data_IF_794962167530
#
_entry.id   IF_794962167530
#
_cell.length_a   1.000
_cell.length_b   1.000
_cell.length_c   1.000
_cell.angle_alpha   90.00
_cell.angle_beta   90.00
_cell.angle_gamma   90.00
#
_symmetry.space_group_name_H-M   'P 1'
#
loop_
_entity.id
_entity.type
_entity.pdbx_description
1 polymer ?
#
# COMPACT_ATOMS: atom_id res chain seq x y z
N UNK A 1 -4.67 -5.23 -49.60
CA UNK A 1 -3.98 -5.42 -48.54
C UNK A 1 -4.84 -4.85 -47.31
N UNK A 2 -5.53 -5.61 -45.97
CA UNK A 2 -5.79 -4.64 -45.04
C UNK A 2 -6.55 -5.71 -44.36
N UNK A 3 -5.63 -5.90 -43.47
CA UNK A 3 -5.87 -6.99 -42.03
C UNK A 3 -6.35 -5.78 -40.90
N UNK A 4 -7.55 -5.90 -40.39
CA UNK A 4 -7.89 -5.06 -39.63
C UNK A 4 -8.52 -6.20 -38.61
N UNK A 5 -7.63 -6.38 -37.41
CA UNK A 5 -7.97 -7.87 -35.83
C UNK A 5 -8.08 -6.81 -34.90
N UNK A 6 -8.81 -6.97 -34.01
CA UNK A 6 -9.71 -6.08 -33.40
C UNK A 6 -8.87 -6.61 -31.77
N UNK A 7 -9.29 -5.07 -30.83
CA UNK A 7 -8.73 -5.00 -29.62
C UNK A 7 -9.67 -5.87 -29.17
N UNK A 8 -9.14 -6.91 -28.08
CA UNK A 8 -10.59 -7.53 -27.24
C UNK A 8 -9.84 -6.88 -25.61
N UNK A 9 -10.88 -6.10 -25.66
CA UNK A 9 -11.33 -5.44 -24.20
C UNK A 9 -11.21 -6.64 -23.43
N UNK A 10 -10.55 -6.79 -22.42
CA UNK A 10 -10.78 -7.99 -21.81
C UNK A 10 -11.21 -7.23 -19.43
N UNK A 11 -12.01 -7.25 -19.52
CA UNK A 11 -12.36 -6.72 -17.92
C UNK A 11 -12.09 -7.94 -17.16
N UNK A 12 -10.73 -7.84 -16.86
CA UNK A 12 -10.27 -8.60 -15.64
C UNK A 12 -10.32 -8.12 -14.26
N UNK A 13 -11.77 -8.47 -13.62
CA UNK A 13 -11.83 -8.67 -12.65
C UNK A 13 -11.00 -9.99 -11.79
N UNK A 14 -9.91 -9.52 -11.27
CA UNK A 14 -8.52 -10.23 -10.74
C UNK A 14 -9.28 -10.71 -9.19
N UNK A 15 -10.18 -11.97 -9.13
CA UNK A 15 -10.27 -12.01 -7.84
C UNK A 15 -9.41 -12.31 -6.80
N UNK A 16 -8.67 -11.63 -6.11
CA UNK A 16 -7.25 -11.96 -5.11
C UNK A 16 -7.35 -13.64 -5.11
N UNK A 17 -6.08 -13.98 -4.88
CA UNK A 17 -5.35 -15.56 -4.79
C UNK A 17 -6.08 -15.38 -3.08
N UNK A 18 -6.76 -16.76 -3.30
CA UNK A 18 -7.75 -17.61 -1.98
C UNK A 18 -6.19 -17.56 -0.58
N UNK A 19 -5.04 -17.61 -0.88
CA UNK A 19 -3.91 -17.51 0.13
C UNK A 19 -3.92 -15.90 0.65
N UNK A 20 -3.75 -14.76 -0.27
CA UNK A 20 -3.68 -13.87 0.46
C UNK A 20 -4.50 -13.39 1.04
N UNK A 21 -6.10 -13.47 0.81
CA UNK A 21 -7.41 -13.57 1.49
C UNK A 21 -7.20 -13.30 2.97
N UNK A 22 -6.46 -15.52 2.97
CA UNK A 22 -6.21 -15.93 4.18
C UNK A 22 -4.95 -14.97 5.01
N UNK A 23 -3.85 -15.07 4.12
CA UNK A 23 -3.08 -14.17 4.90
C UNK A 23 -3.36 -12.92 5.25
N UNK A 24 -4.04 -11.91 5.11
CA UNK A 24 -4.19 -11.25 5.68
C UNK A 24 -5.77 -11.03 6.92
N UNK A 25 -6.70 -12.23 6.86
CA UNK A 25 -7.19 -12.44 7.83
C UNK A 25 -6.64 -13.73 8.89
N UNK A 26 -5.75 -14.21 9.16
CA UNK A 26 -4.50 -15.10 9.63
C UNK A 26 -4.26 -13.82 11.07
N UNK A 27 -4.48 -14.76 12.42
CA UNK A 27 -3.58 -14.23 13.25
C UNK A 27 -2.06 -15.25 13.38
N UNK A 28 -1.03 -13.70 13.21
CA UNK A 28 0.25 -14.47 13.79
C UNK A 28 0.53 -14.85 15.33
N UNK A 29 1.75 -15.47 15.31
CA UNK A 29 2.17 -15.53 16.48
C UNK A 29 1.69 -16.21 17.68
N UNK A 30 0.38 -16.99 17.32
CA UNK A 30 0.16 -17.80 18.61
C UNK A 30 0.62 -19.07 18.00
N UNK A 31 0.42 -19.75 19.86
CA UNK A 31 1.09 -21.01 19.79
C UNK A 31 0.56 -22.17 18.86
N UNK A 32 1.39 -23.18 18.52
CA UNK A 32 1.64 -24.48 17.85
C UNK A 32 0.31 -25.29 18.64
N UNK A 33 -0.43 -25.62 18.02
CA UNK A 33 -1.03 -26.89 18.83
C UNK A 33 -0.23 -28.20 19.21
N UNK A 34 0.40 -29.19 18.01
CA UNK A 34 0.99 -30.27 17.76
C UNK A 34 2.58 -29.70 18.84
N UNK A 35 2.90 -28.25 18.67
CA UNK A 35 4.30 -28.00 19.52
C UNK A 35 4.35 -27.40 20.52
N UNK A 36 2.99 -27.60 21.00
CA UNK A 36 3.26 -26.53 22.33
C UNK A 36 4.29 -26.42 23.29
N UNK A 37 4.99 -27.53 23.92
CA UNK A 37 6.45 -28.06 24.12
C UNK A 37 7.52 -27.60 24.00
N UNK A 38 7.78 -27.26 22.60
CA UNK A 38 8.39 -26.65 22.06
C UNK A 38 8.92 -25.33 22.42
N UNK A 39 10.21 -24.86 22.09
CA UNK A 39 10.50 -23.43 22.44
C UNK A 39 10.56 -23.27 20.94
N UNK A 40 10.62 -21.65 21.07
CA UNK A 40 9.94 -21.40 19.56
C UNK A 40 8.59 -21.90 18.55
N UNK A 41 7.61 -22.19 19.38
CA UNK A 41 6.55 -22.64 18.61
C UNK A 41 5.38 -21.87 18.24
N UNK A 42 5.78 -20.47 18.16
CA UNK A 42 5.14 -19.48 17.50
C UNK A 42 4.93 -19.55 16.28
N UNK A 43 3.40 -19.44 15.63
CA UNK A 43 3.13 -19.57 14.23
C UNK A 43 3.75 -18.22 13.61
N UNK A 44 4.90 -18.37 12.75
CA UNK A 44 5.25 -16.90 12.39
C UNK A 44 5.50 -17.11 11.18
N UNK A 45 5.17 -18.42 10.22
CA UNK A 45 5.66 -18.86 9.18
C UNK A 45 3.96 -19.23 8.54
N UNK A 46 3.75 -18.53 7.11
CA UNK A 46 2.67 -18.46 6.59
C UNK A 46 2.92 -19.82 5.34
N UNK A 47 1.99 -20.76 5.24
CA UNK A 47 2.50 -21.64 3.75
C UNK A 47 1.16 -21.23 3.16
N UNK A 48 1.87 -20.80 1.77
CA UNK A 48 0.69 -20.60 0.42
C UNK A 48 -0.03 -21.77 0.32
N UNK A 49 0.34 -22.31 0.10
CA UNK A 49 -0.45 -24.06 -0.04
C UNK A 49 -1.71 -24.33 0.29
N UNK A 50 -1.04 -24.66 1.82
CA UNK A 50 -2.28 -25.03 3.13
C UNK A 50 -3.12 -23.83 3.31
N UNK A 51 -2.78 -22.45 3.30
CA UNK A 51 -3.11 -21.45 3.87
C UNK A 51 -3.61 -21.51 5.70
N UNK A 52 -2.45 -21.83 5.73
CA UNK A 52 -2.03 -21.86 7.47
C UNK A 52 -0.86 -21.16 7.78
N UNK A 53 -0.80 -20.65 9.17
CA UNK A 53 -0.09 -20.05 10.21
C UNK A 53 0.80 -21.51 10.45
N UNK A 54 2.24 -21.62 10.78
CA UNK A 54 2.50 -22.52 11.22
C UNK A 54 3.65 -22.10 11.87
N UNK A 55 4.64 -23.13 12.97
CA UNK A 55 5.74 -22.74 13.57
C UNK A 55 6.97 -23.34 12.72
N UNK A 56 7.99 -23.01 13.31
CA UNK A 56 8.76 -23.43 12.88
C UNK A 56 9.33 -24.85 12.89
N UNK A 57 8.79 -25.67 14.15
CA UNK A 57 8.95 -27.13 14.30
C UNK A 57 7.87 -27.55 12.93
N UNK A 58 7.13 -27.42 12.01
CA UNK A 58 6.00 -27.92 11.17
C UNK A 58 6.61 -27.87 9.92
N UNK A 59 7.84 -26.55 9.77
CA UNK A 59 8.35 -26.86 8.26
C UNK A 59 8.57 -28.34 7.70
N UNK A 60 9.34 -28.94 8.30
CA UNK A 60 9.49 -30.79 7.70
C UNK A 60 8.33 -31.12 6.75
N UNK A 61 7.09 -31.09 7.34
CA UNK A 61 5.94 -31.28 6.78
C UNK A 61 5.49 -30.47 5.48
N UNK A 62 6.51 -29.20 5.07
CA UNK A 62 6.04 -28.54 4.67
C UNK A 62 7.30 -28.11 3.30
N UNK A 63 7.80 -28.94 3.22
CA UNK A 63 9.07 -28.94 2.40
C UNK A 63 9.16 -28.65 0.68
N UNK A 64 8.07 -28.77 0.58
CA UNK A 64 7.68 -28.87 -0.98
C UNK A 64 6.76 -27.13 -1.04
N UNK A 65 6.61 -26.69 -0.37
CA UNK A 65 5.71 -25.92 -0.22
C UNK A 65 6.17 -24.47 -0.09
N UNK A 66 5.61 -23.39 -1.17
CA UNK A 66 5.84 -21.73 -0.34
C UNK A 66 5.17 -21.57 0.74
N UNK A 67 6.69 -20.86 1.47
CA UNK A 67 6.49 -20.62 2.98
C UNK A 67 6.72 -18.81 2.48
N UNK A 68 6.25 -18.12 3.45
CA UNK A 68 6.63 -16.89 4.14
C UNK A 68 6.23 -16.66 5.46
N UNK A 69 8.11 -15.96 5.95
CA UNK A 69 7.58 -15.55 7.22
C UNK A 69 7.53 -14.42 7.45
N UNK A 70 6.40 -14.04 8.36
CA UNK A 70 5.53 -13.03 8.93
C UNK A 70 6.62 -12.42 10.19
N UNK A 71 7.01 -11.49 10.21
CA UNK A 71 7.40 -10.73 11.71
C UNK A 71 6.86 -10.04 12.18
N UNK A 72 6.89 -9.40 13.41
CA UNK A 72 6.44 -8.57 14.26
C UNK A 72 7.10 -6.80 14.56
N UNK A 73 6.27 -5.91 14.46
CA UNK A 73 6.84 -4.79 14.26
C UNK A 73 6.04 -3.64 15.12
N UNK A 74 6.21 -3.53 16.12
CA UNK A 74 5.33 -2.35 16.85
C UNK A 74 3.71 -2.74 17.21
N UNK A 75 3.59 -4.01 17.47
CA UNK A 75 2.43 -5.08 17.34
C UNK A 75 1.71 -5.03 16.22
N UNK A 76 2.17 -4.85 14.84
CA UNK A 76 1.76 -5.26 13.37
C UNK A 76 2.25 -6.49 12.85
N UNK A 77 1.86 -7.22 11.94
CA UNK A 77 2.86 -8.12 11.37
C UNK A 77 2.90 -7.44 10.02
N UNK A 78 4.10 -8.20 9.56
CA UNK A 78 4.91 -7.30 8.60
C UNK A 78 5.74 -8.29 7.64
N UNK A 79 6.11 -8.02 6.43
CA UNK A 79 7.00 -9.30 5.79
C UNK A 79 7.58 -8.30 4.78
N UNK A 80 8.89 -9.00 4.80
CA UNK A 80 9.99 -8.29 3.89
C UNK A 80 9.90 -8.18 2.81
N UNK A 81 10.20 -6.85 2.21
CA UNK A 81 10.33 -6.63 0.97
C UNK A 81 9.81 -7.60 -0.19
N UNK A 82 11.51 -8.29 -0.41
CA UNK A 82 12.69 -9.26 -1.16
C UNK A 82 11.21 -10.71 -0.62
N UNK A 83 10.81 -11.20 0.52
CA UNK A 83 9.93 -12.32 0.72
C UNK A 83 8.91 -12.22 -0.21
N UNK A 84 8.20 -10.92 -0.29
CA UNK A 84 7.09 -10.68 -0.38
C UNK A 84 6.85 -10.68 -2.18
N UNK A 85 7.95 -9.60 -2.63
CA UNK A 85 7.73 -9.52 -3.93
C UNK A 85 7.65 -10.87 -5.09
N UNK A 86 8.59 -12.06 -4.97
CA UNK A 86 8.64 -13.01 -4.73
C UNK A 86 6.99 -13.90 -5.19
N UNK A 87 6.00 -13.22 -4.81
CA UNK A 87 4.62 -13.62 -4.44
C UNK A 87 4.07 -13.10 -4.92
N UNK A 88 3.72 -11.68 -4.83
CA UNK A 88 2.66 -9.91 -5.25
C UNK A 88 3.09 -9.50 -5.59
N UNK A 89 2.77 -8.82 -6.85
CA UNK A 89 3.24 -7.24 -7.43
C UNK A 89 3.05 -6.42 -6.34
N UNK A 90 4.25 -5.97 -5.38
CA UNK A 90 4.26 -4.84 -4.98
C UNK A 90 4.70 -3.39 -4.82
N UNK A 91 4.30 -3.72 -6.53
CA UNK A 91 4.35 -1.96 -6.99
C UNK A 91 3.12 -1.10 -6.26
N UNK A 92 3.30 0.05 -6.43
CA UNK A 92 2.71 1.23 -5.15
C UNK A 92 2.31 1.19 -4.16
N UNK A 93 2.76 0.04 -3.54
CA UNK A 93 2.77 0.04 -2.12
C UNK A 93 3.66 0.30 -1.30
N UNK A 94 3.92 1.35 -0.40
CA UNK A 94 4.81 1.90 0.23
C UNK A 94 5.85 1.48 1.23
N UNK A 95 7.10 0.91 0.86
CA UNK A 95 7.53 0.01 1.64
C UNK A 95 8.48 0.91 2.82
N UNK A 96 8.20 0.55 3.87
CA UNK A 96 9.23 1.09 5.23
C UNK A 96 10.70 0.43 5.39
N UNK A 97 11.33 1.10 6.14
CA UNK A 97 12.66 0.90 6.23
C UNK A 97 12.70 0.68 7.82
N UNK A 98 12.79 -0.79 7.93
CA UNK A 98 12.49 -0.95 9.73
C UNK A 98 13.76 -1.80 9.96
N UNK A 99 14.84 -1.49 10.94
CA UNK A 99 16.35 -2.00 11.25
C UNK A 99 17.27 -2.35 9.63
N UNK A 100 17.39 -1.27 8.94
CA UNK A 100 18.01 -1.61 7.54
C UNK A 100 16.99 -2.49 6.53
N UNK A 101 16.30 -2.96 7.24
CA UNK A 101 15.61 -3.68 5.95
C UNK A 101 14.27 -3.15 5.49
N UNK A 102 13.76 -3.41 4.21
CA UNK A 102 12.42 -2.86 3.86
C UNK A 102 11.29 -3.80 4.02
N UNK A 103 10.18 -3.36 4.22
CA UNK A 103 9.61 -4.44 4.87
C UNK A 103 7.88 -3.56 4.52
N UNK A 104 6.93 -4.46 4.37
CA UNK A 104 5.46 -4.41 3.93
C UNK A 104 4.67 -4.75 5.25
N UNK A 105 3.74 -3.52 5.80
CA UNK A 105 2.67 -4.00 6.53
C UNK A 105 1.55 -4.63 5.76
N UNK A 106 1.45 -6.02 6.73
CA UNK A 106 0.02 -6.71 6.00
C UNK A 106 -1.23 -6.26 6.09
N UNK A 107 -1.29 -5.81 7.25
CA UNK A 107 -2.69 -4.94 7.22
C UNK A 107 -2.22 -3.31 7.86
N UNK A 108 -3.44 -2.44 7.54
CA UNK A 108 -3.84 -1.42 7.89
C UNK A 108 -3.58 -0.98 9.12
N UNK A 109 -2.74 0.55 9.52
CA UNK A 109 -2.12 0.47 11.07
C UNK A 109 -3.55 1.78 11.60
N UNK A 110 -3.50 2.10 12.96
CA UNK A 110 -4.72 3.38 12.87
C UNK A 110 -4.16 4.62 12.60
N UNK A 111 -4.81 5.51 12.57
CA UNK A 111 -4.24 7.03 11.48
C UNK A 111 -4.60 7.87 12.98
N UNK A 112 -3.75 8.60 13.73
CA UNK A 112 -4.05 9.72 14.45
C UNK A 112 -4.35 10.90 14.20
N UNK A 113 -4.89 11.22 12.67
CA UNK A 113 -5.07 12.66 12.14
C UNK A 113 -5.43 12.39 10.42
N UNK A 114 -6.66 12.59 10.47
CA UNK A 114 -7.37 12.55 9.14
C UNK A 114 -6.15 13.63 8.45
N UNK A 115 -6.24 13.90 7.43
CA UNK A 115 -5.07 14.51 6.55
C UNK A 115 -6.14 15.66 6.06
N UNK A 116 -5.77 17.00 6.66
CA UNK A 116 -6.19 17.79 5.37
C UNK A 116 -5.46 18.65 5.13
N UNK A 117 -5.24 18.56 3.83
CA UNK A 117 -4.12 18.87 2.79
C UNK A 117 -4.21 18.00 1.50
N UNK A 118 -3.57 18.65 0.24
CA UNK A 118 -3.13 18.32 -0.80
C UNK A 118 -1.65 17.24 -0.87
N UNK A 119 -1.98 16.31 0.11
CA UNK A 119 -1.15 15.58 0.47
C UNK A 119 -1.24 14.04 0.02
N UNK A 120 0.04 13.13 -1.13
CA UNK A 120 -0.40 12.16 -1.58
C UNK A 120 -0.83 11.03 0.06
N UNK A 121 -2.15 10.17 -0.23
CA UNK A 121 -2.81 9.78 0.63
C UNK A 121 -3.34 8.24 -0.05
N UNK A 122 -2.94 7.37 1.07
CA UNK A 122 -3.88 6.06 0.69
C UNK A 122 -4.56 6.05 0.02
N UNK A 123 -5.42 5.47 -1.03
CA UNK A 123 -6.29 4.69 -1.78
C UNK A 123 -7.77 4.53 -1.02
N UNK A 124 -7.03 3.56 0.59
CA UNK A 124 -8.06 2.91 1.07
C UNK A 124 -8.69 3.39 2.32
N UNK A 125 -7.16 4.46 3.05
CA UNK A 125 -7.52 4.95 4.86
C UNK A 125 -6.94 5.67 4.41
N UNK A 126 -6.88 6.85 3.84
CA UNK A 126 -6.57 7.88 3.74
C UNK A 126 -5.00 8.48 4.59
N UNK A 127 -4.34 7.23 4.73
CA UNK A 127 -3.25 7.24 5.17
C UNK A 127 -1.82 8.43 4.25
N UNK A 128 -1.03 9.45 5.13
CA UNK A 128 -0.52 10.21 4.26
C UNK A 128 0.66 8.96 3.97
N UNK A 129 1.08 9.10 2.41
CA UNK A 129 2.04 8.24 1.69
C UNK A 129 3.40 9.05 1.13
N UNK A 130 4.62 8.58 0.79
CA UNK A 130 5.31 10.13 -0.01
C UNK A 130 5.03 9.14 -1.30
N UNK A 131 4.96 10.14 -2.40
CA UNK A 131 5.11 9.91 -3.84
C UNK A 131 6.01 8.85 -4.11
N UNK A 132 6.31 7.40 -5.14
CA UNK A 132 4.94 7.65 -5.74
C UNK A 132 3.53 6.95 -5.41
N UNK A 133 3.86 6.65 -4.35
CA UNK A 133 2.91 5.22 -3.54
C UNK A 133 1.58 5.59 -3.68
N UNK A 134 0.69 4.85 -3.73
CA UNK A 134 -0.82 4.45 -3.46
C UNK A 134 -1.47 4.22 -1.95
N UNK A 135 -1.21 2.71 -1.72
CA UNK A 135 -0.99 2.14 -0.79
C UNK A 135 -0.09 1.93 0.12
N UNK A 136 -0.40 1.93 1.96
CA UNK A 136 0.14 2.23 2.93
C UNK A 136 0.46 0.60 3.63
N UNK A 137 0.00 -0.38 2.89
CA UNK A 137 -0.14 -1.98 3.20
C UNK A 137 -0.92 -3.08 2.12
N UNK A 138 -0.94 -4.37 2.54
CA UNK A 138 -1.01 -4.91 1.00
C UNK A 138 -2.82 -4.98 1.20
N UNK A 139 -3.25 -5.21 2.31
CA UNK A 139 -4.44 -4.79 2.93
C UNK A 139 -5.30 -3.91 1.93
N UNK A 140 -4.66 -2.46 2.05
CA UNK A 140 -5.19 -1.27 1.10
C UNK A 140 -5.05 -1.66 -0.35
N UNK A 141 -3.75 -2.37 -0.68
CA UNK A 141 -4.24 -2.89 -2.30
C UNK A 141 -5.11 -3.65 -2.62
N UNK A 142 -5.32 -4.34 -2.18
CA UNK A 142 -6.54 -5.35 -1.98
C UNK A 142 -8.01 -5.15 -2.30
N UNK A 143 -8.00 -4.29 -1.36
CA UNK A 143 -9.30 -3.56 -0.91
C UNK A 143 -9.11 -2.34 -1.99
N UNK A 144 -8.39 -1.98 -2.21
CA UNK A 144 -8.22 -0.67 -3.39
C UNK A 144 -8.55 -1.53 -4.92
N UNK A 145 -8.19 -2.59 -4.74
CA UNK A 145 -8.36 -3.15 -6.22
C UNK A 145 -10.09 -3.47 -6.26
N UNK A 146 -10.62 -4.00 -5.23
CA UNK A 146 -12.05 -4.42 -5.42
C UNK A 146 -12.67 -2.74 -5.41
N UNK A 147 -12.69 -1.80 -5.41
CA UNK A 147 -13.34 -0.36 -5.06
C UNK A 147 -12.72 0.14 -6.40
N UNK A 148 -13.44 0.00 -7.42
CA UNK A 148 -13.36 0.71 -8.42
C UNK A 148 -12.62 1.96 -8.73
N UNK A 149 -13.25 2.84 -7.97
CA UNK A 149 -13.02 4.35 -8.08
C UNK A 149 -11.22 4.65 -7.36
N UNK A 150 -10.51 3.25 -7.25
CA UNK A 150 -9.06 3.80 -6.64
C UNK A 150 -8.32 3.50 -8.39
N UNK A 151 -8.95 2.18 -8.86
CA UNK A 151 -8.14 1.85 -9.78
C UNK A 151 -7.68 2.97 -10.97
N UNK A 152 -9.46 3.44 -11.31
CA UNK A 152 -9.08 4.85 -12.46
C UNK A 152 -8.22 6.03 -12.03
N UNK A 153 -7.46 6.17 -11.30
CA UNK A 153 -6.72 6.59 -11.24
C UNK A 153 -5.31 6.22 -11.53
N UNK A 154 -4.83 5.27 -11.75
CA UNK A 154 -3.87 4.68 -12.55
C UNK A 154 -3.91 4.65 -13.90
N UNK A 155 -4.90 4.79 -14.51
CA UNK A 155 -4.74 5.39 -16.00
C UNK A 155 -4.54 6.76 -16.43
N UNK A 156 -2.40 6.58 -16.91
CA UNK A 156 -2.36 7.94 -17.27
C UNK A 156 -3.31 8.64 -18.54
N UNK A 157 -3.58 9.21 -18.31
CA UNK A 157 -4.80 10.26 -19.36
C UNK A 157 -3.17 10.79 -20.31
N UNK A 158 -3.25 9.88 -21.01
CA UNK A 158 -2.63 10.13 -22.67
C UNK A 158 -3.85 11.12 -23.15
N UNK A 159 -4.07 11.94 -23.10
CA UNK A 159 -4.24 12.90 -24.60
C UNK A 159 -5.45 12.21 -25.54
N UNK A 160 -6.44 12.41 -25.76
CA UNK A 160 -7.04 12.59 -27.30
C UNK A 160 -8.44 13.60 -27.32
N UNK A 161 -8.24 15.09 -27.60
CA UNK A 161 -9.04 15.94 -27.78
C UNK A 161 -9.84 15.86 -28.84
N UNK A 162 -11.42 15.22 -28.46
CA UNK A 162 -12.43 15.75 -28.86
C UNK A 162 -13.19 16.63 -29.07
N UNK A 163 -13.39 17.22 -30.20
CA UNK A 163 -14.06 18.97 -29.94
C UNK A 163 -15.50 18.23 -30.43
N UNK A 164 -16.77 18.50 -30.09
CA UNK A 164 -17.67 18.35 -30.02
C UNK A 164 -18.35 19.40 -30.03
N UNK A 165 -19.14 20.56 -31.16
CA UNK A 165 -19.47 21.59 -30.99
C UNK A 165 -20.88 21.66 -30.61
N UNK A 166 -22.04 23.09 -30.50
CA UNK A 166 -23.00 23.51 -30.68
C UNK A 166 -23.65 23.19 -29.07
N UNK A 167 -24.77 24.40 -28.35
CA UNK A 167 -25.23 25.25 -29.09
C UNK A 167 -25.11 26.26 -27.78
N UNK A 168 -25.50 27.10 -28.25
CA UNK A 168 -26.72 28.48 -27.92
C UNK A 168 -26.33 29.17 -25.88
N UNK A 169 -25.49 30.39 -26.37
CA UNK A 169 -25.81 31.64 -25.59
C UNK A 169 -26.03 31.95 -24.27
N UNK A 170 -25.38 32.54 -23.30
CA UNK A 170 -25.64 34.16 -23.16
C UNK A 170 -24.31 35.13 -22.50
N UNK A 171 -24.63 36.11 -22.63
CA UNK A 171 -23.76 37.08 -22.29
C UNK A 171 -23.21 37.61 -21.40
N UNK A 172 -22.60 38.47 -20.07
CA UNK A 172 -21.80 39.48 -20.76
C UNK A 172 -20.78 39.86 -19.17
N UNK A 173 -19.29 39.52 -19.55
CA UNK A 173 -18.67 41.24 -19.71
C UNK A 173 -18.22 41.46 -18.23
N UNK A 174 -16.76 42.33 -18.70
CA UNK A 174 -15.85 42.69 -18.14
C UNK A 174 -15.13 42.31 -16.49
N UNK A 175 -14.30 42.77 -16.16
CA UNK A 175 -12.66 43.49 -16.35
C UNK A 175 -12.10 44.10 -15.35
N UNK A 176 -10.63 44.24 -15.56
CA UNK A 176 -9.77 44.72 -14.82
C UNK A 176 -8.75 43.65 -13.81
N UNK A 177 -7.59 43.31 -14.08
CA UNK A 177 -6.29 44.33 -13.98
C UNK A 177 -6.21 44.24 -12.91
N UNK A 178 -5.10 44.45 -12.39
CA UNK A 178 -3.29 44.49 -12.04
C UNK A 178 -2.38 43.64 -11.27
N UNK A 179 -1.34 44.02 -11.41
CA UNK A 179 -0.40 43.46 -10.52
C UNK A 179 -0.06 44.00 -9.41
N UNK A 180 0.81 43.12 -8.53
CA UNK A 180 1.32 43.14 -7.25
C UNK A 180 2.14 42.34 -6.42
N UNK A 181 3.77 41.66 -6.47
CA UNK A 181 4.55 42.12 -5.89
C UNK A 181 5.04 41.07 -4.56
N UNK A 182 5.94 39.96 -4.54
CA UNK A 182 6.92 40.11 -3.88
C UNK A 182 6.88 39.98 -1.94
N UNK A 183 7.13 38.56 -1.97
CA UNK A 183 7.36 38.21 -0.49
C UNK A 183 7.62 38.71 0.89
N UNK A 184 7.41 37.24 2.04
CA UNK A 184 8.18 37.27 3.09
C UNK A 184 7.86 35.82 3.42
N UNK A 185 9.38 35.26 4.13
CA UNK A 185 9.68 34.60 5.14
C UNK A 185 8.71 33.87 6.46
N UNK A 186 9.15 32.57 5.74
CA UNK A 186 8.70 31.65 7.52
C UNK A 186 9.57 30.67 7.59
N UNK A 187 10.64 30.52 7.63
CA UNK A 187 11.57 29.47 7.69
C UNK A 187 11.35 29.27 9.58
N UNK A 188 10.52 28.40 10.03
CA UNK A 188 10.67 27.29 11.66
C UNK A 188 11.70 26.32 11.49
N UNK A 189 12.90 26.61 12.17
CA UNK A 189 13.84 25.73 12.12
C UNK A 189 13.90 25.30 13.61
N UNK A 190 13.84 24.05 14.39
CA UNK A 190 13.80 23.62 15.55
C UNK A 190 15.60 23.78 15.76
N UNK A 191 15.57 24.46 17.33
CA UNK A 191 16.57 24.44 17.88
C UNK A 191 17.45 23.46 18.27
N UNK A 192 18.75 23.38 18.39
CA UNK A 192 19.21 22.60 18.92
C UNK A 192 19.11 22.35 20.42
N UNK A 193 19.27 20.97 20.88
CA UNK A 193 18.63 20.65 22.56
C UNK A 193 20.45 21.10 23.08
N UNK A 194 20.27 21.88 24.23
CA UNK A 194 21.11 21.74 25.09
C UNK A 194 21.06 21.20 26.32
N UNK A 195 22.22 20.02 26.25
CA UNK A 195 22.88 19.18 27.55
C UNK A 195 23.20 20.04 28.25
N UNK A 196 22.34 19.43 29.95
CA UNK A 196 22.58 19.60 31.14
C UNK A 196 23.92 19.25 31.65
N UNK A 197 24.79 20.37 32.16
CA UNK A 197 26.04 20.07 33.22
C UNK A 197 25.77 19.05 33.98
N UNK A 198 26.56 18.10 34.09
CA UNK A 198 26.87 17.05 35.47
C UNK A 198 27.55 17.71 36.34
N UNK A 199 26.96 17.42 37.45
CA UNK A 199 27.13 17.65 38.86
C UNK A 199 27.88 15.97 39.60
#
# INVERSE_FOLDING_TARGET
MNCSEAASGGDMSVKPAAWLERLMAETFFGGCGVHQNHKKNEKNVFCLHCCLSICPHCLPSHRSHSLLQVRRYVYHDVVRLGDLENLVDCSNIQPYTINGAKVIFLNQRPQSRSCKGTANSCCTCDRILQEPFRFCSLSCKLEGQIRVDCYTQFVPTSSCSNTEATSSSIANNNNNKTNGFFLSLGSRRKGAPHRAPLS
#
